data_IF_736832814173
#
_entry.id   IF_736832814173
#
_cell.length_a   1.000
_cell.length_b   1.000
_cell.length_c   1.000
_cell.angle_alpha   90.00
_cell.angle_beta   90.00
_cell.angle_gamma   90.00
#
_symmetry.space_group_name_H-M   'P 1'
#
loop_
_entity.id
_entity.type
_entity.pdbx_description
1 polymer ?
#
# COMPACT_ATOMS: atom_id res chain seq x y z
N UNK A 1 6.70 18.06 10.18
CA UNK A 1 6.02 18.32 9.38
C UNK A 1 5.72 19.95 9.55
N UNK A 2 4.85 20.63 8.86
CA UNK A 2 4.41 21.98 8.90
C UNK A 2 3.01 22.20 8.37
N UNK A 3 2.56 23.07 9.86
CA UNK A 3 1.34 23.11 10.19
C UNK A 3 0.81 24.53 9.00
N UNK A 4 -0.10 24.12 8.34
CA UNK A 4 -0.63 25.28 6.70
C UNK A 4 -1.85 25.46 7.60
N UNK A 5 -2.24 27.20 7.22
CA UNK A 5 -3.31 27.19 7.46
C UNK A 5 -4.23 27.20 6.14
N UNK A 6 -5.46 27.75 6.00
CA UNK A 6 -6.61 27.69 5.36
C UNK A 6 -5.75 28.58 3.76
N UNK A 7 -5.26 29.10 3.95
CA UNK A 7 -4.87 29.87 2.94
C UNK A 7 -3.43 29.26 2.25
N UNK A 8 -2.47 28.79 3.34
CA UNK A 8 -1.31 28.33 2.55
C UNK A 8 -1.65 26.63 2.50
N UNK A 9 -2.78 25.81 2.63
CA UNK A 9 -3.15 24.71 2.43
C UNK A 9 -3.59 24.89 0.86
N UNK A 10 -4.47 25.85 0.67
CA UNK A 10 -5.37 25.90 -1.04
C UNK A 10 -3.98 26.81 -1.77
N UNK A 11 -2.64 27.41 -1.21
CA UNK A 11 -1.72 27.26 -2.70
C UNK A 11 -1.28 25.91 -2.77
N UNK A 12 -1.50 24.61 -2.15
CA UNK A 12 -0.91 23.68 -2.19
C UNK A 12 -1.80 22.75 -3.52
N UNK A 13 -3.28 22.89 -2.39
CA UNK A 13 -4.41 21.78 -3.13
C UNK A 13 -5.64 22.77 -2.54
N UNK A 14 -6.64 23.00 -3.12
CA UNK A 14 -7.69 23.22 -2.62
C UNK A 14 -8.89 22.00 -2.56
N UNK A 15 -8.35 22.30 -1.32
CA UNK A 15 -9.57 21.06 -0.73
C UNK A 15 -11.28 22.15 0.33
N UNK A 16 -11.96 21.59 -0.04
CA UNK A 16 -13.16 22.22 0.29
C UNK A 16 -13.89 22.08 1.64
N UNK A 17 -13.57 23.11 2.07
CA UNK A 17 -14.22 22.95 3.44
C UNK A 17 -12.64 22.78 5.05
N UNK A 18 -11.48 22.52 4.13
CA UNK A 18 -9.99 22.49 5.13
C UNK A 18 -10.24 24.09 6.09
N UNK A 19 -9.61 23.77 6.84
CA UNK A 19 -9.45 24.99 8.14
C UNK A 19 -7.98 24.80 7.83
N UNK A 20 -7.49 23.70 8.04
CA UNK A 20 -5.89 23.71 8.16
C UNK A 20 -5.27 22.71 7.58
N UNK A 21 -3.98 22.32 7.41
CA UNK A 21 -3.45 21.01 6.62
C UNK A 21 -1.92 20.74 7.51
N UNK A 22 -1.63 19.42 7.25
CA UNK A 22 -0.26 19.18 7.93
C UNK A 22 0.41 18.59 6.76
N UNK A 23 1.38 19.34 6.36
CA UNK A 23 2.45 18.63 5.20
C UNK A 23 3.70 18.24 5.91
N UNK A 24 4.01 17.29 5.02
CA UNK A 24 5.26 16.48 5.38
C UNK A 24 6.15 16.80 3.74
N UNK A 25 6.89 17.27 3.55
CA UNK A 25 7.95 17.93 2.59
C UNK A 25 8.46 16.69 2.10
N UNK A 26 9.28 15.73 3.21
CA UNK A 26 9.81 14.86 2.91
C UNK A 26 8.77 13.42 2.72
N UNK A 27 7.88 13.42 2.78
CA UNK A 27 7.13 12.42 2.20
C UNK A 27 7.09 12.19 0.45
N UNK A 28 7.21 10.73 0.00
CA UNK A 28 6.82 10.52 -1.11
C UNK A 28 6.26 9.43 -1.41
N UNK A 29 5.23 9.57 -2.24
CA UNK A 29 4.51 8.28 -3.47
C UNK A 29 5.49 7.64 -3.78
N UNK A 30 5.51 6.17 -3.82
CA UNK A 30 6.25 5.16 -4.62
C UNK A 30 5.41 3.97 -5.62
N UNK A 31 5.63 3.65 -6.49
CA UNK A 31 4.43 3.01 -7.26
C UNK A 31 4.88 1.39 -6.97
N UNK A 32 3.46 0.88 -5.78
CA UNK A 32 4.19 -0.62 -4.77
C UNK A 32 4.13 -1.75 -6.09
N UNK A 33 3.44 -1.69 -7.24
CA UNK A 33 3.95 -2.57 -8.03
C UNK A 33 5.20 -2.49 -8.52
N UNK A 34 5.81 -1.47 -9.09
CA UNK A 34 6.99 -1.41 -9.35
C UNK A 34 8.24 -1.60 -8.39
N UNK A 35 8.00 -1.31 -7.28
CA UNK A 35 8.47 -1.84 -5.82
C UNK A 35 8.73 -2.95 -5.80
N UNK A 36 7.71 -3.79 -5.69
CA UNK A 36 8.02 -5.30 -5.76
C UNK A 36 8.58 -5.77 -6.85
N UNK A 37 8.20 -5.64 -7.91
CA UNK A 37 8.92 -6.34 -8.88
C UNK A 37 10.47 -5.97 -9.51
N UNK A 38 10.76 -4.90 -8.83
CA UNK A 38 12.13 -4.70 -8.66
C UNK A 38 13.03 -5.61 -7.72
N UNK A 39 12.31 -5.32 -6.36
CA UNK A 39 12.78 -6.48 -5.20
C UNK A 39 12.53 -7.71 -5.62
N UNK A 40 11.69 -8.08 -6.50
CA UNK A 40 11.95 -9.57 -6.75
C UNK A 40 13.28 -10.18 -7.77
N UNK A 41 13.42 -9.56 -8.45
CA UNK A 41 14.11 -9.43 -9.73
C UNK A 41 15.40 -8.78 -8.86
N UNK A 42 15.66 -8.10 -8.00
CA UNK A 42 16.79 -7.96 -7.13
C UNK A 42 17.60 -9.29 -5.93
N UNK A 43 16.29 -9.72 -5.70
CA UNK A 43 16.42 -11.53 -5.35
C UNK A 43 17.20 -12.55 -5.93
N UNK A 44 16.48 -12.38 -7.17
CA UNK A 44 16.45 -13.45 -8.19
C UNK A 44 18.03 -13.18 -8.90
N UNK A 45 18.31 -12.37 -8.88
CA UNK A 45 19.87 -11.95 -9.27
C UNK A 45 20.61 -12.41 -8.03
N UNK A 46 20.21 -12.51 -7.00
CA UNK A 46 21.67 -12.91 -5.98
C UNK A 46 21.42 -14.66 -5.41
N UNK A 47 20.38 -14.97 -6.40
CA UNK A 47 20.21 -16.36 -6.45
C UNK A 47 19.07 -17.13 -5.56
N UNK A 48 18.21 -16.16 -5.14
CA UNK A 48 17.34 -16.49 -4.64
C UNK A 48 16.23 -16.76 -5.29
N UNK A 49 15.39 -17.93 -5.34
CA UNK A 49 14.05 -18.60 -6.22
C UNK A 49 12.84 -18.32 -5.62
N UNK A 50 11.89 -17.44 -6.45
CA UNK A 50 10.85 -17.34 -6.17
C UNK A 50 9.71 -18.23 -6.72
N UNK A 51 8.53 -19.08 -5.75
CA UNK A 51 7.72 -19.52 -6.65
C UNK A 51 6.44 -19.18 -6.06
N UNK A 52 6.18 -18.91 -7.07
CA UNK A 52 4.55 -18.46 -6.76
C UNK A 52 3.47 -19.09 -7.17
N UNK A 53 2.79 -19.20 -6.96
CA UNK A 53 0.88 -19.80 -6.82
C UNK A 53 1.59 -20.92 -5.41
N UNK A 54 1.94 -21.11 -5.04
CA UNK A 54 2.24 -22.16 -3.86
C UNK A 54 1.97 -21.60 -2.25
N UNK A 55 0.54 -21.77 -2.07
CA UNK A 55 0.01 -21.25 -1.18
C UNK A 55 0.39 -21.88 -0.24
N UNK A 56 1.13 -21.67 0.80
CA UNK A 56 1.16 -21.92 2.71
C UNK A 56 0.35 -22.69 3.31
N UNK A 57 -0.19 -23.86 3.74
CA UNK A 57 -1.42 -24.14 4.31
C UNK A 57 -1.17 -24.43 6.15
N UNK A 58 0.61 -24.69 5.92
CA UNK A 58 0.64 -25.27 8.27
C UNK A 58 2.37 -25.05 7.51
N UNK A 59 2.75 -24.39 8.94
CA UNK A 59 3.99 -24.21 9.39
C UNK A 59 4.21 -25.24 10.49
N UNK A 60 5.12 -26.20 10.67
CA UNK A 60 5.29 -27.17 11.36
C UNK A 60 6.64 -26.67 11.82
N UNK A 61 6.59 -26.31 13.27
CA UNK A 61 7.71 -25.61 14.12
C UNK A 61 8.90 -26.93 14.71
N UNK A 62 10.26 -26.92 14.56
CA UNK A 62 10.94 -27.52 15.07
C UNK A 62 12.44 -27.54 14.51
N UNK A 63 13.28 -28.42 14.99
CA UNK A 63 14.85 -28.59 14.47
C UNK A 63 15.55 -27.67 13.02
N UNK A 64 14.42 -28.61 12.08
CA UNK A 64 13.87 -28.81 10.97
C UNK A 64 12.47 -28.21 10.60
N UNK A 65 12.58 -26.77 10.24
CA UNK A 65 10.83 -26.79 10.31
C UNK A 65 10.44 -27.52 9.06
N UNK A 66 9.35 -27.37 8.79
CA UNK A 66 8.51 -28.33 7.09
C UNK A 66 7.49 -27.35 7.21
N UNK A 67 7.38 -26.53 6.30
CA UNK A 67 6.29 -26.08 5.23
C UNK A 67 5.57 -26.28 4.36
N UNK A 68 4.13 -27.06 4.82
CA UNK A 68 3.19 -27.91 4.37
C UNK A 68 1.98 -26.33 3.35
N UNK A 69 2.60 -27.21 1.90
CA UNK A 69 2.05 -26.63 0.64
C UNK A 69 1.01 -27.40 -0.45
N UNK A 70 0.17 -26.85 -0.72
CA UNK A 70 -0.89 -27.56 -1.95
C UNK A 70 0.00 -28.67 -2.56
N UNK A 71 1.03 -28.62 -3.23
CA UNK A 71 2.01 -29.67 -3.89
C UNK A 71 2.85 -30.46 -3.09
N UNK A 72 2.68 -30.03 -1.33
CA UNK A 72 3.46 -31.33 -0.60
C UNK A 72 4.37 -30.67 0.08
N UNK A 73 5.66 -30.48 1.01
CA UNK A 73 6.28 -29.91 1.90
C UNK A 73 7.57 -29.43 1.58
N UNK A 74 7.79 -28.31 2.01
CA UNK A 74 9.17 -27.77 1.66
C UNK A 74 9.74 -27.67 3.42
N UNK A 75 11.23 -28.14 3.33
CA UNK A 75 12.13 -28.39 4.35
C UNK A 75 13.27 -27.40 4.75
N UNK A 76 13.13 -26.52 5.44
CA UNK A 76 14.55 -25.49 6.08
C UNK A 76 15.13 -25.62 7.16
N UNK A 77 16.16 -24.84 7.05
CA UNK A 77 16.78 -24.89 8.30
C UNK A 77 16.30 -23.78 9.61
N UNK A 78 15.79 -22.83 8.97
CA UNK A 78 14.93 -21.24 9.02
C UNK A 78 13.87 -20.81 8.05
N UNK A 79 12.91 -20.76 8.73
CA UNK A 79 11.39 -20.32 8.10
C UNK A 79 11.12 -18.80 8.61
N UNK A 80 11.33 -17.88 7.87
CA UNK A 80 10.56 -16.88 8.05
C UNK A 80 9.35 -15.98 7.97
N UNK A 81 8.35 -15.84 8.74
CA UNK A 81 6.94 -15.60 8.21
C UNK A 81 6.84 -14.96 7.82
N UNK A 82 6.27 -14.09 6.39
CA UNK A 82 6.26 -12.53 6.17
C UNK A 82 4.74 -12.85 5.16
N UNK A 83 3.84 -13.37 5.60
CA UNK A 83 2.15 -13.42 5.06
C UNK A 83 1.79 -12.43 5.49
N UNK A 84 1.77 -10.90 6.06
CA UNK A 84 0.97 -10.75 6.57
C UNK A 84 0.08 -10.82 6.99
N UNK A 85 -1.77 -9.74 7.38
CA UNK A 85 -2.90 -10.41 7.32
C UNK A 85 -2.83 -11.81 7.19
N UNK A 86 -2.66 -12.68 6.27
CA UNK A 86 -2.76 -13.88 5.85
C UNK A 86 -2.14 -14.68 6.90
N UNK A 87 -1.47 -14.32 8.07
CA UNK A 87 -0.96 -15.47 8.98
C UNK A 87 -1.98 -15.91 10.05
N UNK A 88 -2.81 -14.77 10.22
CA UNK A 88 -3.94 -15.53 10.68
C UNK A 88 -4.77 -16.78 10.34
N UNK A 89 -4.68 -16.89 9.14
CA UNK A 89 -5.26 -17.87 8.58
C UNK A 89 -4.41 -19.14 8.82
N UNK A 90 -3.42 -19.38 8.79
CA UNK A 90 -1.99 -20.65 9.54
C UNK A 90 -2.73 -20.89 10.62
N UNK A 91 -3.12 -22.79 11.06
CA UNK A 91 -2.80 -23.09 12.66
C UNK A 91 -2.24 -22.36 13.59
N UNK A 92 -2.77 -22.35 14.50
CA UNK A 92 -2.00 -21.36 15.96
C UNK A 92 -1.74 -19.91 15.64
N UNK A 93 -1.73 -19.19 14.70
CA UNK A 93 -1.42 -17.93 14.39
C UNK A 93 -2.83 -17.13 14.54
N UNK A 94 -4.09 -17.84 14.58
CA UNK A 94 -5.25 -16.64 14.53
C UNK A 94 -5.34 -15.32 15.18
N UNK A 95 -4.60 -15.25 16.47
CA UNK A 95 -4.55 -14.32 17.49
C UNK A 95 -3.62 -13.21 17.60
N UNK A 96 -2.43 -13.78 16.39
CA UNK A 96 -1.28 -12.93 16.25
C UNK A 96 -1.00 -11.58 15.53
N UNK A 97 -2.15 -11.61 14.58
CA UNK A 97 -2.33 -10.49 13.68
C UNK A 97 -3.63 -10.24 14.02
N UNK A 98 -4.35 -8.92 13.69
CA UNK A 98 -5.58 -8.17 13.00
C UNK A 98 -5.94 -7.94 12.04
N UNK A 99 -6.75 -8.94 11.01
CA UNK A 99 -6.53 -8.83 9.68
C UNK A 99 -7.08 -7.65 9.43
N UNK A 100 -6.75 -6.38 9.32
CA UNK A 100 -7.27 -4.57 8.54
C UNK A 100 -7.74 -4.87 7.16
N UNK A 101 -8.46 -4.62 6.77
CA UNK A 101 -8.66 -4.41 5.18
C UNK A 101 -8.72 -3.08 4.78
N UNK A 102 -8.08 -2.42 3.78
CA UNK A 102 -8.04 -1.14 2.98
C UNK A 102 -8.38 -1.55 1.93
N UNK A 103 -9.38 -0.59 1.10
CA UNK A 103 -9.32 -0.54 0.27
C UNK A 103 -8.77 0.34 -0.87
N UNK A 104 -8.78 0.32 -2.48
CA UNK A 104 -7.96 0.70 -3.22
C UNK A 104 -9.18 1.31 -4.47
N UNK A 105 -10.17 2.40 -4.26
CA UNK A 105 -10.64 2.58 -5.77
C UNK A 105 -10.06 3.10 -6.73
N UNK A 106 -10.24 3.31 -7.97
CA UNK A 106 -9.75 3.42 -8.85
C UNK A 106 -10.86 4.49 -10.09
N UNK A 107 -10.45 5.84 -9.91
CA UNK A 107 -11.25 7.34 -10.40
C UNK A 107 -11.12 6.87 -12.24
N UNK A 108 -11.66 7.61 -12.79
CA UNK A 108 -11.46 8.11 -14.36
C UNK A 108 -10.80 8.98 -14.40
N UNK A 109 -9.61 8.73 -14.96
CA UNK A 109 -9.20 10.35 -15.60
C UNK A 109 -9.77 11.81 -15.12
N UNK A 110 -8.95 12.42 -14.11
CA UNK A 110 -9.53 14.05 -14.27
C UNK A 110 -8.79 14.75 -15.06
N UNK A 111 -9.92 15.61 -15.87
CA UNK A 111 -9.72 16.41 -17.12
C UNK A 111 -8.59 17.36 -16.63
N UNK A 112 -7.89 18.20 -17.89
CA UNK A 112 -7.37 19.51 -17.24
C UNK A 112 -8.01 20.46 -16.47
N UNK A 113 -9.03 20.50 -16.84
CA UNK A 113 -10.40 21.58 -16.16
C UNK A 113 -10.12 21.59 -14.74
N UNK A 114 -10.71 19.94 -14.51
CA UNK A 114 -10.93 19.62 -13.32
C UNK A 114 -9.82 19.62 -12.09
N UNK A 115 -8.50 19.13 -12.81
CA UNK A 115 -6.93 19.53 -12.27
C UNK A 115 -7.09 21.08 -11.88
N UNK A 116 -7.12 21.71 -12.49
CA UNK A 116 -6.78 22.77 -11.92
C UNK A 116 -7.79 23.61 -11.43
N UNK A 117 -9.45 23.22 -11.73
CA UNK A 117 -10.37 23.53 -10.42
C UNK A 117 -10.20 23.62 -9.04
N UNK A 118 -9.06 22.46 -8.76
CA UNK A 118 -8.73 22.32 -7.26
C UNK A 118 -7.33 22.56 -7.32
N UNK A 119 -6.55 23.03 -7.74
CA UNK A 119 -5.33 23.50 -7.74
C UNK A 119 -4.24 22.25 -7.72
N UNK A 120 -4.78 21.22 -8.18
CA UNK A 120 -3.98 19.97 -7.83
C UNK A 120 -2.87 19.53 -9.07
N UNK A 121 -1.70 20.23 -9.07
CA UNK A 121 -0.51 20.59 -9.52
C UNK A 121 0.37 19.69 -9.38
N UNK A 122 1.04 19.34 -8.01
CA UNK A 122 1.93 18.73 -7.35
C UNK A 122 1.22 17.19 -7.29
N UNK A 123 2.64 16.44 -7.48
CA UNK A 123 2.35 15.02 -6.51
C UNK A 123 1.81 15.10 -5.32
N UNK A 124 1.74 15.75 -4.70
CA UNK A 124 1.63 15.24 -3.18
C UNK A 124 0.22 14.25 -3.37
N UNK A 125 0.20 13.15 -2.24
CA UNK A 125 -0.72 13.02 -1.39
C UNK A 125 -1.45 13.78 -0.50
N UNK A 126 -2.67 13.49 -0.56
CA UNK A 126 -4.06 14.28 0.69
C UNK A 126 -4.54 13.05 1.77
N UNK A 127 -4.07 13.05 2.53
CA UNK A 127 -5.30 12.45 3.52
C UNK A 127 -5.86 13.18 3.83
N UNK A 128 -7.13 12.40 4.86
CA UNK A 128 -8.46 13.06 5.55
C UNK A 128 -8.62 11.88 5.90
N UNK A 129 -8.18 12.43 7.70
CA UNK A 129 -8.28 11.76 8.78
C UNK A 129 -9.72 11.81 9.14
N UNK A 130 -10.47 12.89 8.64
CA UNK A 130 -11.90 12.80 9.17
C UNK A 130 -12.68 11.72 8.25
N UNK A 131 -12.54 11.99 7.18
CA UNK A 131 -12.99 10.79 6.34
C UNK A 131 -12.57 9.43 6.15
N UNK A 132 -11.10 9.19 6.55
CA UNK A 132 -10.59 8.12 6.47
C UNK A 132 -10.00 7.53 4.87
N UNK A 133 -9.65 8.36 4.29
CA UNK A 133 -9.77 8.50 3.19
C UNK A 133 -8.05 8.79 2.22
N UNK A 134 -7.61 8.32 1.77
CA UNK A 134 -5.81 9.26 1.24
C UNK A 134 -6.67 9.03 -0.18
N UNK A 135 -5.57 10.00 -0.75
CA UNK A 135 -5.96 10.32 -2.56
C UNK A 135 -4.63 10.32 -2.79
N UNK A 136 -4.00 9.63 -4.10
CA UNK A 136 -2.47 9.42 -4.63
C UNK A 136 -2.59 10.65 -5.40
N UNK A 137 -1.67 11.73 -5.65
CA UNK A 137 -1.50 12.32 -6.49
C UNK A 137 -1.56 12.22 -8.22
N UNK A 138 -1.98 12.86 -9.03
CA UNK A 138 -2.26 12.86 -10.36
C UNK A 138 -0.03 11.97 -10.82
N UNK A 139 -0.67 10.88 -11.74
CA UNK A 139 -0.08 10.21 -12.67
C UNK A 139 0.71 10.73 -13.53
N UNK A 140 1.76 10.83 -14.10
CA UNK A 140 1.75 11.09 -15.33
C UNK A 140 2.16 11.21 -16.74
N UNK A 141 1.89 9.78 -16.58
CA UNK A 141 1.52 8.34 -17.71
C UNK A 141 0.13 8.30 -18.12
N UNK A 142 0.10 8.15 -19.17
CA UNK A 142 -1.49 8.28 -19.81
C UNK A 142 -1.90 6.80 -19.63
N UNK A 143 -3.24 6.26 -19.74
CA UNK A 143 -4.46 7.09 -19.08
C UNK A 143 -4.38 7.90 -18.17
N UNK A 144 -4.01 9.30 -17.81
CA UNK A 144 -3.69 10.17 -16.90
C UNK A 144 -4.68 9.93 -15.80
N UNK A 145 -4.18 9.98 -14.56
CA UNK A 145 -5.05 10.99 -13.58
C UNK A 145 -6.03 9.73 -13.13
N UNK A 146 -5.59 8.63 -12.22
CA UNK A 146 -6.29 7.94 -11.44
C UNK A 146 -6.04 8.47 -9.93
N UNK A 147 -6.92 8.36 -9.48
CA UNK A 147 -6.56 9.44 -7.92
C UNK A 147 -7.36 7.76 -7.63
N UNK A 148 -6.41 7.29 -6.41
CA UNK A 148 -6.46 6.47 -6.16
C UNK A 148 -7.28 6.65 -4.39
N UNK A 149 -8.19 6.54 -4.21
CA UNK A 149 -8.96 6.81 -2.92
C UNK A 149 -8.64 5.07 -1.87
N UNK A 150 -7.97 5.47 -0.94
CA UNK A 150 -7.94 4.43 -0.17
C UNK A 150 -9.19 4.41 0.91
N UNK A 151 -9.91 3.51 0.84
CA UNK A 151 -11.52 3.43 2.02
C UNK A 151 -11.18 2.16 2.65
N UNK A 152 -11.83 2.72 3.81
CA UNK A 152 -11.76 1.96 5.11
C UNK A 152 -11.62 0.95 6.22
N UNK A 153 -10.76 0.43 7.26
CA UNK A 153 -11.00 -0.44 7.70
C UNK A 153 -12.55 -0.67 8.11
N UNK A 154 -13.24 -1.90 7.35
CA UNK A 154 -13.87 -2.82 7.99
C UNK A 154 -13.79 -3.55 9.11
N UNK A 155 -13.99 -3.06 9.95
CA UNK A 155 -13.88 -4.09 11.54
C UNK A 155 -14.76 -5.20 11.39
#
# INVERSE_FOLDING_TARGET
>A
YHLLNARESGEVLDVRGAAAAISTPEGASLHPGRLVRGLAEAVERRGGIIHESTAVREVRPGRRPIVIVDSGEVRAQVVVLALEAYLSQLPGHRRQVLPVYSLIDLTEPLTAQQLASINWHSRVCVSSMRLTVDYLGPHPRPPSSWVGGAARPTA
#
